data_IF_463825369558
#
_entry.id   IF_463825369558
#
_cell.length_a   1.000
_cell.length_b   1.000
_cell.length_c   1.000
_cell.angle_alpha   90.00
_cell.angle_beta   90.00
_cell.angle_gamma   90.00
#
_symmetry.space_group_name_H-M   'P 1'
#
loop_
_entity.id
_entity.type
_entity.pdbx_description
1 polymer ?
#
# COMPACT_ATOMS: atom_id res chain seq x y z
N UNK A 1 13.68 13.84 -17.89
CA UNK A 1 13.95 12.29 -17.97
C UNK A 1 12.87 11.74 -16.89
N UNK A 2 12.65 10.61 -16.79
CA UNK A 2 11.57 10.18 -16.47
C UNK A 2 12.16 9.29 -15.03
N UNK A 3 11.85 9.68 -13.94
CA UNK A 3 11.97 9.82 -12.63
C UNK A 3 11.29 7.98 -11.99
N UNK A 4 12.13 6.95 -12.35
CA UNK A 4 11.25 5.81 -11.79
C UNK A 4 11.57 5.15 -10.55
N UNK A 5 12.30 5.96 -9.86
CA UNK A 5 11.98 5.49 -8.40
C UNK A 5 11.47 6.30 -7.21
N UNK A 6 10.86 7.49 -7.80
CA UNK A 6 10.16 7.92 -7.20
C UNK A 6 8.92 7.02 -6.80
N UNK A 7 8.18 6.98 -5.34
CA UNK A 7 7.50 6.90 -5.05
C UNK A 7 6.38 7.51 -4.92
N UNK A 8 4.91 7.65 -5.38
CA UNK A 8 3.90 8.15 -5.62
C UNK A 8 2.72 7.57 -4.03
N UNK A 9 3.04 7.89 -2.84
CA UNK A 9 2.53 7.44 -2.00
C UNK A 9 0.70 7.58 -2.28
N UNK A 10 0.16 8.68 -2.57
CA UNK A 10 -1.66 8.35 -2.51
C UNK A 10 -2.09 7.84 -3.36
N UNK A 11 -1.24 7.50 -5.09
CA UNK A 11 -1.53 6.30 -5.59
C UNK A 11 -1.39 5.12 -5.30
N UNK A 12 -0.63 4.59 -4.69
CA UNK A 12 -0.06 3.55 -3.93
C UNK A 12 -0.80 3.33 -3.04
N UNK A 13 -0.97 4.01 -1.68
CA UNK A 13 -1.77 3.16 -0.60
C UNK A 13 -3.36 3.30 -1.10
N UNK A 14 -3.87 4.36 -2.09
CA UNK A 14 -5.59 4.20 -2.89
C UNK A 14 -5.60 3.42 -3.67
N UNK A 15 -4.69 2.57 -4.42
CA UNK A 15 -4.52 1.28 -5.26
C UNK A 15 -5.87 0.40 -4.93
N UNK A 16 -6.30 0.00 -4.03
CA UNK A 16 -7.26 -0.79 -3.72
C UNK A 16 -6.54 -2.25 -3.05
N UNK A 17 -5.10 -2.28 -3.13
CA UNK A 17 -4.13 -2.79 -2.28
C UNK A 17 -4.27 -3.29 -1.06
N UNK A 18 -4.21 -1.99 -0.60
CA UNK A 18 -4.40 -1.82 1.36
C UNK A 18 -6.15 -1.09 1.92
N UNK A 19 -5.93 -1.55 2.78
CA UNK A 19 -7.53 -1.21 3.44
C UNK A 19 -7.41 -0.20 4.61
N UNK A 20 -6.51 -0.50 5.78
CA UNK A 20 -6.16 -0.32 7.12
C UNK A 20 -5.42 1.37 7.25
N UNK A 21 -5.29 1.39 6.01
CA UNK A 21 -4.55 2.74 5.64
C UNK A 21 -4.89 4.17 6.17
N UNK A 22 -4.53 5.49 6.50
CA UNK A 22 -5.42 6.35 7.07
C UNK A 22 -4.34 7.43 6.96
N UNK A 23 -4.43 8.74 6.14
CA UNK A 23 -3.54 10.41 6.26
C UNK A 23 -3.76 11.16 7.22
N UNK A 24 -3.27 11.52 7.84
CA UNK A 24 -3.25 12.19 8.99
C UNK A 24 -1.71 13.97 8.72
N UNK A 25 -1.82 14.78 8.45
CA UNK A 25 -1.39 15.83 7.76
C UNK A 25 -0.45 15.30 7.17
N UNK A 26 0.82 15.28 6.62
CA UNK A 26 2.14 14.69 6.37
C UNK A 26 2.58 13.37 6.18
N UNK A 27 1.65 12.40 7.05
CA UNK A 27 2.14 11.26 7.45
C UNK A 27 0.98 10.23 6.87
N UNK A 28 0.96 9.29 6.20
CA UNK A 28 0.25 7.91 6.41
C UNK A 28 0.67 7.10 7.67
N UNK A 29 -0.34 6.64 8.02
CA UNK A 29 -0.69 5.59 9.23
C UNK A 29 -1.39 4.24 8.67
N UNK A 30 -0.40 3.35 9.01
CA UNK A 30 -1.06 2.03 8.47
C UNK A 30 -0.61 0.77 9.23
N UNK A 31 -1.63 -0.43 9.25
CA UNK A 31 -1.27 -1.69 10.08
C UNK A 31 -0.82 -2.87 9.19
N UNK A 32 0.41 -3.34 9.31
CA UNK A 32 1.10 -4.40 8.61
C UNK A 32 1.39 -5.48 9.56
N UNK A 33 0.30 -6.56 10.03
CA UNK A 33 0.37 -7.12 10.79
C UNK A 33 0.49 -6.91 11.85
N UNK A 34 1.27 -7.48 12.78
CA UNK A 34 1.04 -6.83 14.02
C UNK A 34 2.15 -5.74 14.38
N UNK A 35 2.47 -4.38 13.43
CA UNK A 35 3.05 -3.76 14.05
C UNK A 35 2.16 -2.20 13.10
N UNK A 36 2.91 -1.08 13.31
CA UNK A 36 1.64 0.39 13.16
C UNK A 36 3.33 0.44 12.25
N UNK A 37 2.95 0.98 10.79
CA UNK A 37 3.64 1.61 10.15
C UNK A 37 3.61 3.09 9.66
N UNK A 38 4.43 4.29 10.42
CA UNK A 38 4.12 5.58 9.98
C UNK A 38 5.57 6.18 8.66
N UNK A 39 4.65 6.33 7.65
CA UNK A 39 5.44 6.92 6.34
C UNK A 39 5.26 8.18 6.15
N UNK A 40 6.40 9.49 5.74
CA UNK A 40 5.91 10.57 5.86
C UNK A 40 6.17 10.48 4.02
N UNK A 41 6.44 12.25 3.90
CA UNK A 41 5.85 11.98 2.23
C UNK A 41 7.21 11.86 1.40
N UNK A 42 8.34 11.50 1.86
CA UNK A 42 9.16 11.15 0.98
C UNK A 42 9.26 9.61 1.03
N UNK A 43 8.77 8.78 1.39
CA UNK A 43 8.23 7.58 1.70
C UNK A 43 9.33 6.62 2.76
N UNK A 44 9.79 7.10 3.53
CA UNK A 44 10.33 6.57 4.62
C UNK A 44 9.57 6.35 5.75
N UNK A 45 9.96 4.39 6.13
CA UNK A 45 8.85 4.11 7.13
C UNK A 45 9.48 4.22 8.37
N UNK A 46 8.76 4.35 9.55
CA UNK A 46 8.90 4.38 10.90
C UNK A 46 8.20 3.60 11.42
N UNK A 47 8.57 2.52 12.45
CA UNK A 47 7.26 1.62 12.73
C UNK A 47 7.59 1.27 14.41
N UNK A 48 6.64 0.96 15.14
CA UNK A 48 6.00 0.94 16.65
C UNK A 48 7.08 -0.16 16.90
N UNK A 49 7.15 -1.32 16.22
CA UNK A 49 8.20 -2.15 17.04
C UNK A 49 9.93 -2.48 16.38
N UNK A 50 9.60 -0.86 15.52
CA UNK A 50 11.74 -0.90 15.45
C UNK A 50 12.14 -1.93 14.24
N UNK A 51 11.16 -2.92 13.70
CA UNK A 51 11.60 -3.59 12.78
C UNK A 51 11.74 -3.04 10.99
N UNK A 52 12.41 -3.38 10.67
CA UNK A 52 12.71 -2.82 9.14
C UNK A 52 11.77 -3.40 7.93
N UNK A 53 11.18 -2.90 7.17
CA UNK A 53 10.27 -3.52 6.12
C UNK A 53 10.70 -2.90 4.54
N UNK A 54 11.12 -3.50 3.82
CA UNK A 54 10.98 -3.12 2.43
C UNK A 54 9.20 -3.55 2.27
N UNK A 55 8.69 -2.31 2.24
CA UNK A 55 7.22 -2.54 2.53
C UNK A 55 7.06 -1.98 0.53
N UNK A 56 7.68 -0.71 0.21
CA UNK A 56 7.36 -0.59 -1.07
C UNK A 56 8.03 -1.27 -1.74
N UNK A 57 8.87 -2.34 -2.05
CA UNK A 57 9.67 -3.18 -2.53
C UNK A 57 10.69 -2.44 -3.83
N UNK A 58 11.58 -1.76 -2.66
CA UNK A 58 12.79 -0.82 -3.03
C UNK A 58 13.75 -1.59 -4.11
N UNK A 59 13.70 -2.94 -3.84
CA UNK A 59 14.67 -3.74 -5.03
C UNK A 59 13.72 -3.85 -6.24
N UNK A 60 12.86 -3.66 -6.26
CA UNK A 60 11.99 -3.84 -7.72
C UNK A 60 12.74 -2.84 -8.75
N UNK A 61 13.27 -3.68 -10.20
CA UNK A 61 13.40 -2.70 -11.07
C UNK A 61 12.38 -2.17 -12.06
N UNK A 62 11.99 -1.18 -11.17
CA UNK A 62 10.64 -0.57 -11.76
C UNK A 62 10.40 -0.29 -13.72
N UNK A 63 11.99 0.56 -13.85
CA UNK A 63 11.96 0.94 -15.55
C UNK A 63 11.50 -0.26 -16.30
N UNK A 64 12.59 -1.71 -15.69
CA UNK A 64 12.30 -3.09 -16.64
C UNK A 64 10.96 -3.50 -16.48
N UNK A 65 9.95 -3.07 -15.53
CA UNK A 65 8.73 -3.56 -15.25
C UNK A 65 7.98 -2.93 -15.73
N UNK A 66 7.79 -1.75 -16.24
CA UNK A 66 7.10 -0.36 -16.82
C UNK A 66 7.07 -0.87 -18.22
N UNK A 67 8.72 -0.99 -18.83
CA UNK A 67 9.19 -0.98 -19.85
C UNK A 67 8.38 -2.81 -20.57
N UNK A 68 8.30 -3.25 -19.71
CA UNK A 68 7.63 -4.97 -20.28
C UNK A 68 6.46 -4.90 -20.18
N UNK A 69 5.47 -3.69 -19.49
CA UNK A 69 4.04 -3.90 -19.56
C UNK A 69 3.43 -2.59 -20.40
N UNK A 70 4.22 -1.95 -20.86
CA UNK A 70 3.97 -0.76 -22.14
C UNK A 70 3.95 -1.48 -23.05
N UNK A 71 3.31 -1.92 -23.87
CA UNK A 71 3.45 -2.73 -25.28
C UNK A 71 2.60 -1.94 -25.88
N UNK A 72 1.08 -1.67 -25.83
CA UNK A 72 -0.12 -1.20 -26.21
C UNK A 72 -0.02 0.12 -25.78
N UNK A 73 -0.97 1.40 -26.55
CA UNK A 73 -1.29 2.79 -26.41
C UNK A 73 -2.18 2.71 -24.62
N UNK A 74 -2.88 1.36 -24.51
CA UNK A 74 -3.68 2.06 -23.34
C UNK A 74 -3.10 1.77 -22.35
N UNK A 75 -2.15 0.82 -21.96
CA UNK A 75 -1.04 0.77 -21.29
C UNK A 75 -0.20 1.65 -21.08
N UNK A 76 0.69 2.37 -21.83
CA UNK A 76 1.55 3.18 -22.00
C UNK A 76 0.40 4.65 -20.92
N UNK A 77 -0.69 5.10 -21.62
CA UNK A 77 -1.81 6.04 -21.18
C UNK A 77 -1.41 5.73 -19.45
N UNK A 78 -2.08 4.44 -19.06
CA UNK A 78 -2.47 4.48 -17.64
C UNK A 78 -1.16 4.46 -17.02
N UNK A 79 0.19 3.76 -17.42
CA UNK A 79 1.66 3.84 -16.80
C UNK A 79 2.28 5.45 -16.47
N UNK A 80 2.02 6.28 -17.80
CA UNK A 80 1.74 8.08 -17.38
C UNK A 80 1.60 8.64 -16.74
N UNK A 81 0.22 7.89 -16.51
CA UNK A 81 -1.03 8.41 -15.56
C UNK A 81 -0.63 8.22 -14.00
N UNK A 82 -0.30 7.15 -13.61
CA UNK A 82 0.20 6.09 -12.72
C UNK A 82 1.48 5.63 -11.82
N UNK A 83 2.42 6.64 -12.70
CA UNK A 83 3.73 6.57 -12.57
C UNK A 83 4.22 7.13 -10.61
N UNK A 84 5.31 5.86 -10.51
CA UNK A 84 5.39 5.68 -9.27
C UNK A 84 4.48 5.20 -8.52
N UNK A 85 3.61 4.42 -9.03
CA UNK A 85 2.34 3.48 -7.93
C UNK A 85 3.36 2.39 -7.87
N UNK A 86 3.21 1.74 -6.73
CA UNK A 86 3.80 0.66 -6.18
C UNK A 86 3.15 -0.05 -5.89
N UNK A 87 3.93 -1.68 -5.56
CA UNK A 87 3.25 -2.82 -5.08
C UNK A 87 3.23 -3.28 -3.80
N UNK A 88 3.15 -2.94 -3.03
CA UNK A 88 3.39 -3.28 -1.83
C UNK A 88 3.36 -4.51 -0.70
N UNK A 89 4.43 -4.84 -0.22
CA UNK A 89 4.80 -6.32 0.49
C UNK A 89 3.84 -6.20 1.60
N UNK A 90 2.76 -6.49 1.98
CA UNK A 90 2.09 -6.34 3.16
C UNK A 90 2.24 -8.22 3.70
N UNK A 91 2.08 -7.86 5.46
CA UNK A 91 1.96 -9.11 6.13
C UNK A 91 0.73 -9.89 4.83
N UNK A 92 1.02 -11.11 5.19
CA UNK A 92 0.42 -12.29 3.99
C UNK A 92 -1.29 -12.56 4.40
N UNK A 93 -1.36 -12.51 6.26
CA UNK A 93 -2.35 -13.01 7.11
C UNK A 93 -3.30 -12.09 6.67
N UNK A 94 -2.37 -10.87 7.07
CA UNK A 94 -3.99 -9.63 7.49
C UNK A 94 -4.33 -9.20 5.82
N UNK A 95 -3.51 -9.64 4.33
CA UNK A 95 -3.63 -9.74 3.01
C UNK A 95 -5.00 -10.51 3.11
N UNK A 96 -4.97 -11.69 3.10
CA UNK A 96 -5.65 -12.69 3.09
C UNK A 96 -7.07 -12.15 3.56
N UNK A 97 -7.61 -12.35 4.17
CA UNK A 97 -8.39 -11.79 5.16
C UNK A 97 -8.71 -10.37 4.56
N UNK A 98 -7.93 -9.32 4.52
CA UNK A 98 -8.43 -8.11 3.86
C UNK A 98 -9.39 -8.31 2.70
N UNK A 99 -8.93 -9.13 1.76
CA UNK A 99 -9.59 -9.70 0.38
C UNK A 99 -10.98 -10.54 0.54
N UNK A 100 -10.73 -11.79 1.64
CA UNK A 100 -11.84 -11.75 2.05
C UNK A 100 -12.71 -10.99 2.16
N UNK A 101 -12.91 -10.18 2.97
CA UNK A 101 -13.87 -8.73 3.56
C UNK A 101 -14.33 -8.39 2.68
N UNK A 102 -13.22 -7.98 1.51
CA UNK A 102 -13.18 -7.28 0.25
C UNK A 102 -14.77 -7.54 -0.61
N UNK A 103 -14.72 -9.00 -0.95
CA UNK A 103 -15.75 -10.02 -1.97
C UNK A 103 -16.98 -9.37 -1.59
N UNK A 104 -17.66 -8.52 -2.78
CA UNK A 104 -19.00 -8.17 -2.83
C UNK A 104 -18.83 -7.01 -1.68
N UNK A 105 -18.20 -6.24 -1.19
CA UNK A 105 -18.15 -5.46 -0.86
C UNK A 105 -17.68 -3.69 -1.45
N UNK A 106 -17.95 -2.76 -0.41
CA UNK A 106 -17.41 -1.55 -1.02
C UNK A 106 -16.45 -1.04 -0.14
N UNK A 107 -15.52 -0.33 -0.33
CA UNK A 107 -14.19 0.32 0.05
C UNK A 107 -14.49 0.63 1.70
N UNK A 108 -15.95 1.39 2.46
CA UNK A 108 -16.23 1.96 3.30
C UNK A 108 -16.52 0.93 4.11
N UNK A 109 -17.31 -0.31 3.72
CA UNK A 109 -17.24 -1.68 4.56
C UNK A 109 -16.48 -2.21 4.79
N UNK A 110 -15.79 -2.19 3.49
CA UNK A 110 -14.56 -3.29 4.13
C UNK A 110 -13.58 -2.58 4.68
N UNK A 111 -13.27 -1.25 5.36
CA UNK A 111 -12.55 -0.22 6.36
C UNK A 111 -13.26 -0.59 7.55
N UNK A 112 -14.84 -0.60 7.35
CA UNK A 112 -15.40 -0.42 9.07
C UNK A 112 -15.35 -1.96 9.63
N UNK A 113 -15.29 -3.34 8.43
CA UNK A 113 -15.09 -4.61 8.86
C UNK A 113 -13.61 -5.05 9.47
N UNK A 114 -13.09 -4.62 8.80
CA UNK A 114 -11.72 -5.24 8.98
C UNK A 114 -10.96 -4.25 10.60
N UNK A 115 -11.76 -2.95 10.89
CA UNK A 115 -11.48 -2.47 11.84
C UNK A 115 -11.82 -2.72 13.12
N UNK A 116 -13.04 -3.42 12.83
CA UNK A 116 -14.36 -4.04 13.70
C UNK A 116 -13.29 -5.63 14.01
N UNK A 117 -12.77 -6.14 13.38
CA UNK A 117 -12.53 -7.07 13.84
C UNK A 117 -10.82 -6.64 14.30
N UNK A 118 -9.88 -6.02 13.84
CA UNK A 118 -8.80 -5.37 14.55
C UNK A 118 -8.97 -5.12 16.17
N UNK A 119 -10.85 -4.20 16.26
CA UNK A 119 -11.04 -3.93 17.77
C UNK A 119 -10.89 -5.43 18.50
N UNK A 120 -12.37 -6.04 18.00
CA UNK A 120 -12.60 -7.53 18.71
C UNK A 120 -11.60 -8.14 19.26
N UNK A 121 -10.55 -8.75 18.68
CA UNK A 121 -9.63 -9.75 18.01
C UNK A 121 -7.60 -9.02 18.37
N UNK A 122 -7.44 -8.21 17.96
CA UNK A 122 -6.60 -7.38 17.80
C UNK A 122 -6.00 -7.38 19.48
N UNK A 123 -4.58 -7.42 19.40
CA UNK A 123 -4.27 -6.65 20.49
C UNK A 123 -3.43 -5.60 20.55
N UNK A 124 -4.09 -4.49 22.45
CA UNK A 124 -3.69 -3.87 22.68
C UNK A 124 -2.45 -3.54 22.57
N UNK A 125 -2.17 -1.88 21.60
CA UNK A 125 -1.16 -1.50 21.25
C UNK A 125 -1.15 -0.19 22.21
#
# INVERSE_FOLDING_TARGET
MIEYDSINLENTINSGQVFLWKKHKEFWYGINGQDVLKINDSGKITTYSNKKYDFFRTGDNIEKIIKSISKDKTTKIAVKKYLGLRLLRQDPFQCFISFIVSSNSNIQKIKSSLENISIQFGKKS
#
